data_IF_009051344720
#
_entry.id   IF_009051344720
#
_cell.length_a   1.000
_cell.length_b   1.000
_cell.length_c   1.000
_cell.angle_alpha   90.00
_cell.angle_beta   90.00
_cell.angle_gamma   90.00
#
_symmetry.space_group_name_H-M   'P 1'
#
loop_
_entity.id
_entity.type
_entity.pdbx_description
1 polymer ?
#
# COMPACT_ATOMS: atom_id res chain seq x y z
N UNK A 1 25.13 13.59 23.97
CA UNK A 1 24.85 12.64 23.05
C UNK A 1 25.14 12.65 22.01
N UNK A 2 26.21 11.69 21.67
CA UNK A 2 26.60 11.53 20.13
C UNK A 2 25.95 12.11 19.36
N UNK A 3 26.31 13.06 18.27
CA UNK A 3 25.74 13.75 17.17
C UNK A 3 25.21 12.29 15.72
N UNK A 4 25.99 11.19 16.01
CA UNK A 4 25.33 9.73 15.10
C UNK A 4 23.93 9.56 15.76
N UNK A 5 23.88 9.43 17.30
CA UNK A 5 23.22 9.16 18.04
C UNK A 5 21.76 9.91 17.45
N UNK A 6 21.55 11.16 17.84
CA UNK A 6 20.84 12.28 17.56
C UNK A 6 20.35 12.05 16.03
N UNK A 7 21.61 12.64 15.07
CA UNK A 7 20.81 12.10 13.55
C UNK A 7 19.98 10.39 13.38
N UNK A 8 20.60 9.55 14.10
CA UNK A 8 19.86 8.47 13.77
C UNK A 8 18.52 8.85 14.93
N UNK A 9 18.00 9.31 15.66
CA UNK A 9 16.84 9.89 16.25
C UNK A 9 15.98 10.34 15.57
N UNK A 10 16.47 11.43 14.40
CA UNK A 10 15.85 12.00 13.86
C UNK A 10 15.45 11.30 12.20
N UNK A 11 16.74 10.40 11.90
CA UNK A 11 16.17 9.61 10.66
C UNK A 11 14.69 8.35 10.99
N UNK A 12 14.83 8.41 12.12
CA UNK A 12 13.47 7.54 12.43
C UNK A 12 12.17 8.12 12.88
N UNK A 13 12.19 9.61 13.16
CA UNK A 13 11.10 10.43 13.62
C UNK A 13 10.11 10.33 12.19
N UNK A 14 10.58 10.81 11.16
CA UNK A 14 9.67 11.33 9.97
C UNK A 14 10.30 10.46 9.02
N UNK A 15 9.09 10.00 7.74
CA UNK A 15 9.18 9.44 6.46
C UNK A 15 10.07 10.31 5.71
N UNK A 16 10.51 11.23 6.10
CA UNK A 16 11.45 11.97 5.34
C UNK A 16 11.88 13.36 5.97
N UNK A 17 13.78 13.48 6.36
CA UNK A 17 14.16 14.08 7.07
C UNK A 17 15.64 14.77 6.10
N UNK A 18 14.93 16.36 6.10
CA UNK A 18 16.02 17.30 4.89
C UNK A 18 17.09 18.07 6.04
N UNK A 19 18.18 17.98 5.88
CA UNK A 19 19.06 18.83 6.31
C UNK A 19 19.36 20.18 5.53
N UNK A 20 19.18 20.61 5.70
CA UNK A 20 19.59 22.17 5.00
C UNK A 20 20.10 23.27 5.75
N UNK A 21 20.68 24.18 5.16
CA UNK A 21 21.63 25.63 6.05
C UNK A 21 20.26 26.70 5.80
N UNK A 22 20.09 27.45 6.47
CA UNK A 22 19.17 28.74 6.59
C UNK A 22 19.26 29.55 5.52
N UNK A 23 20.08 29.58 4.19
CA UNK A 23 20.25 29.85 3.11
C UNK A 23 19.87 29.18 1.79
N UNK A 24 19.17 28.08 2.09
CA UNK A 24 19.48 26.95 1.22
C UNK A 24 17.79 26.92 0.63
N UNK A 25 17.76 27.74 -0.55
CA UNK A 25 16.18 27.26 -1.36
C UNK A 25 15.91 25.61 -1.55
N UNK A 26 15.01 25.65 -0.88
CA UNK A 26 14.67 23.95 -0.77
C UNK A 26 13.54 23.69 -2.22
N UNK A 27 13.28 24.46 -2.78
CA UNK A 27 12.68 25.16 -4.94
C UNK A 27 11.44 24.29 -4.69
N UNK A 28 10.26 24.71 -3.72
CA UNK A 28 9.30 23.98 -3.77
C UNK A 28 9.28 22.51 -3.01
N UNK A 29 9.82 22.16 -2.96
CA UNK A 29 10.35 20.55 -2.00
C UNK A 29 9.20 20.49 -1.13
N UNK A 30 9.15 21.47 -0.15
CA UNK A 30 8.03 21.62 1.16
C UNK A 30 6.76 21.26 0.53
N UNK A 31 6.13 21.86 -0.79
CA UNK A 31 4.60 22.07 -0.91
C UNK A 31 4.46 20.43 -1.68
N UNK A 32 5.50 20.08 -2.00
CA UNK A 32 5.49 18.52 -2.80
C UNK A 32 5.11 17.76 -1.81
N UNK A 33 5.82 18.10 -0.42
CA UNK A 33 6.04 16.82 0.95
C UNK A 33 4.33 17.62 1.22
N UNK A 34 4.26 18.28 1.46
CA UNK A 34 2.25 18.78 1.78
C UNK A 34 1.47 17.74 1.54
N UNK A 35 1.46 17.87 0.02
CA UNK A 35 0.88 17.22 -0.91
C UNK A 35 0.75 15.81 -0.81
N UNK A 36 2.21 15.59 -0.94
CA UNK A 36 2.56 14.08 -0.43
C UNK A 36 1.39 13.07 0.10
N UNK A 37 1.22 13.94 1.48
CA UNK A 37 0.44 13.43 2.70
C UNK A 37 1.51 12.71 3.62
N UNK A 38 2.74 12.99 3.41
CA UNK A 38 3.92 12.40 4.11
C UNK A 38 3.79 12.84 5.36
N UNK A 39 4.78 12.08 6.12
CA UNK A 39 5.14 13.08 7.39
C UNK A 39 6.34 13.11 7.17
N UNK A 40 7.05 14.80 7.32
CA UNK A 40 8.15 14.91 7.10
C UNK A 40 8.81 16.35 8.01
N UNK A 41 10.08 16.35 7.91
CA UNK A 41 10.64 17.13 8.99
C UNK A 41 12.15 18.18 8.37
N UNK A 42 12.32 19.34 8.46
CA UNK A 42 13.59 19.86 8.28
C UNK A 42 13.80 19.70 9.37
N UNK A 43 15.77 19.87 9.25
CA UNK A 43 16.89 20.00 9.89
C UNK A 43 17.33 21.25 9.78
N UNK A 44 17.62 22.37 10.26
CA UNK A 44 18.27 23.42 9.77
C UNK A 44 19.61 23.44 10.42
N UNK A 45 20.75 23.61 9.84
CA UNK A 45 22.05 23.82 10.23
C UNK A 45 22.54 25.11 10.52
N UNK A 46 22.52 25.60 11.08
CA UNK A 46 23.45 27.17 10.64
C UNK A 46 24.54 27.08 11.17
N UNK A 47 25.51 27.37 10.36
CA UNK A 47 26.99 27.71 10.14
C UNK A 47 27.79 28.29 11.10
N UNK A 48 26.91 29.45 12.19
CA UNK A 48 27.55 30.39 12.97
C UNK A 48 28.00 29.63 14.64
N UNK A 49 27.96 28.08 14.85
CA UNK A 49 27.88 27.48 16.05
C UNK A 49 28.97 26.29 15.65
N UNK A 50 29.87 25.83 16.85
CA UNK A 50 31.13 24.93 17.03
C UNK A 50 29.93 23.23 17.07
N UNK A 51 28.81 23.83 17.45
CA UNK A 51 28.08 21.96 17.50
C UNK A 51 27.48 21.89 16.19
N UNK A 52 26.47 22.92 15.55
CA UNK A 52 26.14 22.56 14.23
C UNK A 52 27.34 22.09 13.00
N UNK A 53 28.57 22.51 13.11
CA UNK A 53 29.63 22.40 12.48
C UNK A 53 30.21 20.63 12.43
N UNK A 54 30.08 20.52 13.53
CA UNK A 54 30.17 18.97 14.20
C UNK A 54 29.26 18.09 13.61
N UNK A 55 28.10 18.50 13.81
CA UNK A 55 27.15 17.71 13.64
C UNK A 55 26.84 17.74 12.06
N UNK A 56 27.04 18.71 11.09
CA UNK A 56 27.11 18.88 9.24
C UNK A 56 28.86 17.68 9.55
N UNK A 57 29.63 17.20 9.97
CA UNK A 57 30.52 16.88 10.00
C UNK A 57 30.52 15.38 10.45
N UNK A 58 29.32 14.97 11.29
CA UNK A 58 29.20 13.72 11.59
C UNK A 58 28.01 13.24 10.04
N UNK A 59 27.04 14.46 9.59
CA UNK A 59 26.53 14.15 8.51
C UNK A 59 27.35 13.80 7.25
N UNK A 60 28.17 14.01 7.01
CA UNK A 60 29.35 14.32 6.06
C UNK A 60 29.96 12.97 6.21
N UNK A 61 30.67 12.67 7.22
CA UNK A 61 30.87 10.86 7.39
C UNK A 61 30.44 9.96 7.04
N UNK A 62 28.84 10.24 7.56
CA UNK A 62 28.00 9.15 6.85
C UNK A 62 27.58 9.10 5.70
N UNK A 63 27.41 9.99 4.93
CA UNK A 63 26.94 10.60 3.69
C UNK A 63 27.54 10.48 2.21
N UNK A 64 28.70 10.51 3.06
CA UNK A 64 30.14 11.60 1.94
C UNK A 64 29.99 12.41 1.11
N UNK A 65 28.56 13.28 1.51
CA UNK A 65 27.93 14.33 0.38
C UNK A 65 28.99 15.39 1.31
N UNK A 66 29.62 16.15 0.86
CA UNK A 66 30.34 17.98 0.79
C UNK A 66 29.17 18.81 1.24
N UNK A 67 28.17 18.84 1.01
CA UNK A 67 27.01 20.02 0.33
C UNK A 67 25.94 19.51 1.42
N UNK A 68 25.21 20.65 1.36
CA UNK A 68 23.51 20.77 1.80
C UNK A 68 22.71 21.08 0.93
N UNK A 69 21.38 20.84 0.54
CA UNK A 69 20.63 20.14 1.39
C UNK A 69 20.97 18.40 1.23
N UNK A 70 20.70 17.98 2.47
CA UNK A 70 21.11 16.55 2.10
C UNK A 70 19.55 15.51 2.75
N UNK A 71 19.10 14.60 1.94
CA UNK A 71 17.87 14.41 1.71
C UNK A 71 17.78 12.87 2.06
N UNK A 72 17.13 12.55 3.10
CA UNK A 72 17.02 11.12 3.59
C UNK A 72 15.18 10.56 3.53
N UNK A 73 14.91 9.61 3.32
CA UNK A 73 13.98 9.17 2.65
C UNK A 73 13.85 7.31 3.52
N UNK A 74 12.72 7.52 4.16
CA UNK A 74 12.61 6.05 5.14
C UNK A 74 13.91 5.98 6.02
N UNK A 75 14.41 6.74 6.18
CA UNK A 75 16.00 6.91 7.35
C UNK A 75 17.13 6.33 5.70
N UNK A 76 16.86 6.45 4.85
CA UNK A 76 18.17 5.70 4.40
C UNK A 76 18.34 7.47 2.96
N UNK A 77 19.53 7.42 3.23
CA UNK A 77 20.35 8.34 2.30
C UNK A 77 20.17 8.46 1.02
N UNK A 78 19.27 9.45 0.46
CA UNK A 78 19.10 9.70 -1.03
C UNK A 78 20.06 10.48 -1.76
N UNK A 79 20.41 11.79 -1.42
CA UNK A 79 21.37 12.53 -2.00
C UNK A 79 21.13 13.76 -1.21
N UNK A 80 21.60 15.16 -2.37
CA UNK A 80 21.15 16.27 -2.18
C UNK A 80 19.98 16.74 -2.89
N UNK A 81 19.10 18.32 -3.10
CA UNK A 81 18.21 18.63 -3.48
C UNK A 81 17.73 17.80 -5.05
N UNK A 82 18.33 17.97 -6.23
CA UNK A 82 17.51 16.99 -7.27
C UNK A 82 17.76 15.64 -7.04
N UNK A 83 18.27 15.14 -6.61
CA UNK A 83 18.14 13.78 -6.15
C UNK A 83 16.93 12.96 -5.51
N UNK A 84 16.75 13.91 -4.23
CA UNK A 84 15.75 13.99 -3.38
C UNK A 84 14.08 14.17 -4.06
N UNK A 85 14.63 15.38 -4.71
CA UNK A 85 13.44 15.71 -5.76
C UNK A 85 12.52 14.23 -6.89
N UNK A 86 14.08 14.03 -7.40
CA UNK A 86 13.43 12.74 -8.28
C UNK A 86 13.27 11.55 -7.62
N UNK A 87 13.56 10.77 -6.79
CA UNK A 87 13.15 9.97 -5.85
C UNK A 87 12.06 9.82 -5.21
N UNK A 88 11.78 11.10 -4.76
CA UNK A 88 9.85 11.50 -4.33
C UNK A 88 8.97 11.70 -5.56
N UNK A 89 9.01 11.79 -6.55
CA UNK A 89 8.59 12.20 -8.09
C UNK A 89 8.40 10.50 -8.55
N UNK A 90 9.76 10.21 -8.05
CA UNK A 90 9.97 8.43 -9.12
C UNK A 90 8.99 7.93 -8.08
N UNK A 91 8.53 7.99 -6.55
CA UNK A 91 7.89 6.79 -5.76
C UNK A 91 6.43 7.88 -5.61
N UNK A 92 6.16 8.73 -6.02
CA UNK A 92 4.54 9.45 -6.55
C UNK A 92 4.49 8.70 -7.06
N UNK A 93 4.88 8.78 -8.62
CA UNK A 93 4.15 8.45 -9.97
C UNK A 93 3.95 6.23 -9.97
N UNK A 94 4.69 6.13 -8.98
CA UNK A 94 4.56 4.66 -9.19
C UNK A 94 2.91 4.11 -7.95
N UNK A 95 3.05 4.94 -6.95
CA UNK A 95 2.44 4.99 -5.92
C UNK A 95 0.95 5.38 -6.56
N UNK A 96 0.98 6.41 -7.77
CA UNK A 96 0.00 6.72 -8.42
C UNK A 96 -0.51 5.40 -9.75
N UNK A 97 0.57 5.25 -10.44
CA UNK A 97 0.02 3.76 -11.49
C UNK A 97 -0.42 2.67 -10.39
N UNK A 98 -0.23 2.26 -8.93
CA UNK A 98 -0.59 1.15 -8.28
C UNK A 98 -2.09 1.65 -8.07
N UNK A 99 -2.44 3.04 -7.28
CA UNK A 99 -3.95 3.30 -7.15
C UNK A 99 -4.73 3.22 -8.77
N UNK A 100 -4.17 3.35 -9.66
CA UNK A 100 -4.89 3.55 -10.79
C UNK A 100 -5.34 1.92 -11.00
N UNK A 101 -3.86 1.02 -11.48
CA UNK A 101 -4.24 -0.19 -11.62
C UNK A 101 -4.99 -0.85 -10.80
N UNK A 102 -4.93 -0.41 -9.20
CA UNK A 102 -5.92 -1.17 -8.65
C UNK A 102 -7.38 -1.00 -8.26
N UNK A 103 -8.02 0.27 -9.26
CA UNK A 103 -9.25 0.89 -9.28
C UNK A 103 -9.81 0.16 -10.15
N UNK A 104 -8.87 0.18 -11.59
CA UNK A 104 -9.41 -0.81 -12.89
C UNK A 104 -9.81 -1.85 -12.47
N UNK A 105 -9.16 -2.56 -11.81
CA UNK A 105 -9.29 -3.69 -11.88
C UNK A 105 -10.80 -4.18 -10.70
N UNK A 106 -11.80 -3.00 -10.52
CA UNK A 106 -12.97 -3.18 -10.22
C UNK A 106 -14.00 -3.18 -11.40
N UNK A 107 -13.29 -2.92 -12.39
CA UNK A 107 -13.89 -2.86 -13.61
C UNK A 107 -14.72 -4.38 -14.61
N UNK A 108 -13.89 -5.56 -14.08
CA UNK A 108 -14.25 -6.65 -14.95
C UNK A 108 -15.66 -7.36 -13.46
N UNK A 109 -15.30 -6.72 -11.97
CA UNK A 109 -16.67 -7.18 -10.80
C UNK A 109 -17.77 -6.12 -11.60
N UNK A 110 -17.63 -5.28 -11.45
CA UNK A 110 -18.82 -4.43 -11.82
C UNK A 110 -19.94 -4.48 -13.13
N UNK A 111 -18.91 -4.82 -14.34
CA UNK A 111 -19.27 -5.23 -15.20
C UNK A 111 -20.07 -6.79 -15.58
N UNK A 112 -19.62 -7.66 -14.94
CA UNK A 112 -19.75 -8.72 -14.90
C UNK A 112 -21.19 -8.73 -14.20
N UNK A 113 -21.28 -8.22 -12.48
CA UNK A 113 -22.69 -8.20 -11.86
C UNK A 113 -23.67 -7.26 -12.58
N UNK A 114 -23.24 -6.27 -13.51
CA UNK A 114 -24.57 -5.97 -14.06
C UNK A 114 -25.20 -6.53 -15.17
N UNK A 115 -24.00 -7.52 -15.71
CA UNK A 115 -24.33 -8.55 -16.86
C UNK A 115 -24.96 -9.56 -16.62
N UNK A 116 -25.35 -9.95 -15.49
CA UNK A 116 -25.72 -11.34 -14.96
C UNK A 116 -27.73 -10.52 -14.25
N UNK A 117 -27.98 -9.61 -14.58
CA UNK A 117 -29.02 -8.75 -14.15
C UNK A 117 -29.69 -8.24 -15.56
N UNK A 118 -28.82 -8.20 -16.83
CA UNK A 118 -29.14 -8.66 -17.92
C UNK A 118 -29.20 -9.77 -18.59
N UNK A 119 -28.98 -10.92 -17.90
CA UNK A 119 -30.00 -12.28 -18.15
C UNK A 119 -28.83 -12.93 -19.11
N UNK A 120 -26.94 -12.39 -18.84
CA UNK A 120 -26.48 -13.16 -19.62
C UNK A 120 -25.89 -14.16 -18.84
N UNK A 121 -25.97 -15.36 -18.75
CA UNK A 121 -25.62 -16.93 -17.80
C UNK A 121 -24.27 -17.05 -17.85
N UNK A 122 -23.80 -16.31 -18.87
CA UNK A 122 -22.25 -16.93 -18.83
C UNK A 122 -21.36 -15.81 -17.77
N UNK A 123 -21.65 -14.81 -17.42
CA UNK A 123 -21.03 -13.58 -16.98
C UNK A 123 -21.25 -13.89 -15.60
N UNK A 124 -21.98 -14.45 -14.88
CA UNK A 124 -21.91 -15.28 -13.37
C UNK A 124 -20.73 -16.13 -13.19
N UNK A 125 -20.17 -16.82 -14.13
CA UNK A 125 -19.06 -18.07 -13.78
C UNK A 125 -17.93 -16.71 -14.30
N UNK A 126 -18.08 -15.52 -15.02
CA UNK A 126 -16.90 -14.57 -15.12
C UNK A 126 -16.82 -13.92 -13.69
N UNK A 127 -18.12 -13.37 -13.33
CA UNK A 127 -18.00 -12.76 -11.68
C UNK A 127 -16.92 -13.62 -10.62
N UNK A 128 -17.64 -15.12 -10.73
CA UNK A 128 -16.82 -16.24 -9.39
C UNK A 128 -15.08 -16.28 -9.99
N UNK A 129 -14.92 -16.58 -11.26
CA UNK A 129 -13.74 -16.84 -11.65
C UNK A 129 -12.78 -15.23 -11.53
N UNK A 130 -13.11 -14.12 -11.46
CA UNK A 130 -12.18 -13.26 -11.41
C UNK A 130 -12.12 -13.11 -10.07
N UNK A 131 -13.18 -12.92 -9.18
CA UNK A 131 -13.34 -13.39 -7.73
C UNK A 131 -12.83 -13.82 -7.36
N UNK A 132 -12.14 -15.09 -7.28
CA UNK A 132 -11.38 -16.43 -6.77
C UNK A 132 -9.91 -15.78 -7.77
N UNK A 133 -9.45 -15.31 -8.79
CA UNK A 133 -8.65 -14.64 -8.75
C UNK A 133 -7.67 -13.64 -8.23
N UNK A 134 -8.49 -12.61 -7.94
CA UNK A 134 -8.29 -11.30 -7.26
C UNK A 134 -7.76 -12.09 -5.52
N UNK A 135 -9.13 -12.62 -4.94
CA UNK A 135 -9.21 -13.14 -3.94
C UNK A 135 -7.98 -13.91 -3.14
N UNK A 136 -7.26 -14.56 -4.68
CA UNK A 136 -5.94 -15.41 -4.86
C UNK A 136 -5.09 -14.98 -4.20
N UNK A 137 -4.61 -13.99 -5.28
CA UNK A 137 -3.99 -12.25 -5.65
C UNK A 137 -3.48 -11.56 -4.22
N UNK A 138 -4.76 -10.84 -3.05
CA UNK A 138 -4.33 -10.43 -2.17
C UNK A 138 -3.84 -11.22 -0.90
N UNK A 139 -3.78 -12.35 -1.12
CA UNK A 139 -3.22 -13.73 -0.20
C UNK A 139 -2.07 -13.50 -0.52
N UNK A 140 -1.35 -13.95 -2.09
CA UNK A 140 -0.06 -13.53 -2.36
C UNK A 140 0.71 -12.61 -2.28
N UNK A 141 -0.30 -11.29 -2.05
CA UNK A 141 0.95 -9.89 -1.82
C UNK A 141 1.25 -10.07 -0.32
N UNK A 142 0.55 -11.40 0.90
CA UNK A 142 1.36 -11.25 1.95
C UNK A 142 2.34 -11.97 2.12
N UNK A 143 2.30 -12.84 1.52
CA UNK A 143 3.54 -13.92 1.29
C UNK A 143 4.69 -13.27 0.51
N UNK A 144 4.43 -12.21 -0.18
CA UNK A 144 5.60 -11.84 -1.05
C UNK A 144 6.23 -10.72 0.18
N UNK A 145 5.24 -9.57 0.72
CA UNK A 145 5.58 -8.74 1.78
C UNK A 145 6.34 -9.43 2.60
N UNK A 146 6.15 -10.28 3.32
CA UNK A 146 6.52 -11.33 4.87
C UNK A 146 8.23 -11.69 4.10
N UNK A 147 8.08 -12.13 3.30
CA UNK A 147 9.52 -12.44 2.54
C UNK A 147 10.48 -11.10 2.69
N UNK A 148 10.37 -9.87 3.01
CA UNK A 148 11.34 -8.93 2.69
C UNK A 148 11.24 -8.79 3.76
N UNK A 149 10.48 -8.67 5.37
CA UNK A 149 10.82 -8.35 7.01
C UNK A 149 11.57 -9.32 7.40
N UNK A 150 12.24 -9.11 8.58
CA UNK A 150 13.25 -9.68 9.17
C UNK A 150 12.29 -10.71 10.94
N UNK A 151 12.06 -11.40 11.03
CA UNK A 151 11.79 -12.25 12.17
C UNK A 151 10.09 -12.07 12.03
N UNK A 152 9.29 -12.32 11.05
CA UNK A 152 8.26 -12.51 10.62
C UNK A 152 7.67 -14.08 11.23
N UNK A 153 6.90 -14.04 12.02
CA UNK A 153 5.87 -15.18 12.38
C UNK A 153 5.53 -16.15 11.32
N UNK A 154 5.30 -17.53 11.64
CA UNK A 154 5.34 -18.46 10.35
C UNK A 154 3.81 -18.03 9.62
N UNK A 155 2.97 -18.22 10.70
CA UNK A 155 1.23 -17.57 10.45
C UNK A 155 1.02 -17.26 9.22
N UNK A 156 1.63 -15.84 9.10
CA UNK A 156 1.45 -15.04 7.97
C UNK A 156 1.33 -16.06 6.49
N UNK A 157 2.55 -16.46 6.50
CA UNK A 157 2.25 -17.48 5.71
C UNK A 157 1.49 -18.72 5.23
N UNK A 158 1.07 -18.98 6.61
CA UNK A 158 -0.11 -19.75 6.15
C UNK A 158 -1.57 -19.21 6.00
N UNK A 159 -1.77 -18.24 6.56
CA UNK A 159 -2.65 -17.25 6.22
C UNK A 159 -3.19 -16.74 5.36
N UNK A 160 -1.82 -16.38 4.83
CA UNK A 160 -1.76 -15.78 3.14
C UNK A 160 -2.23 -16.80 1.73
N UNK A 161 -2.41 -18.06 2.53
CA UNK A 161 -2.81 -19.63 1.48
C UNK A 161 -4.14 -19.51 1.42
N UNK A 162 -4.42 -18.75 2.68
CA UNK A 162 -6.46 -19.04 3.12
C UNK A 162 -7.04 -18.35 2.00
N UNK A 163 -6.82 -17.76 1.37
CA UNK A 163 -7.92 -16.68 0.23
C UNK A 163 -7.90 -17.16 -1.17
N UNK A 164 -6.62 -18.44 -1.11
CA UNK A 164 -6.30 -19.13 -2.46
C UNK A 164 -7.08 -20.36 -2.22
N UNK A 165 -7.37 -20.87 -1.44
CA UNK A 165 -7.94 -21.96 -1.49
C UNK A 165 -9.68 -21.51 -0.98
N UNK A 166 -10.05 -20.87 -0.38
CA UNK A 166 -11.26 -20.29 0.43
C UNK A 166 -12.09 -20.01 -1.75
N UNK A 167 -11.25 -19.15 -2.47
CA UNK A 167 -11.54 -18.87 -3.32
C UNK A 167 -11.42 -20.38 -4.39
N UNK A 168 -10.37 -20.52 -4.34
CA UNK A 168 -10.84 -22.30 -5.08
C UNK A 168 -12.13 -23.10 -4.67
N UNK A 169 -12.08 -23.10 -3.31
CA UNK A 169 -13.31 -24.11 -3.15
C UNK A 169 -14.52 -23.40 -3.38
N UNK A 170 -14.82 -22.22 -3.58
CA UNK A 170 -16.07 -21.50 -3.95
C UNK A 170 -16.14 -21.53 -5.37
N UNK A 171 -15.15 -22.14 -6.20
CA UNK A 171 -15.30 -22.51 -7.70
C UNK A 171 -15.68 -23.82 -7.64
N UNK A 172 -15.31 -24.59 -7.11
CA UNK A 172 -16.41 -25.78 -7.07
C UNK A 172 -17.66 -25.95 -6.24
N UNK A 173 -18.12 -24.97 -5.84
CA UNK A 173 -19.45 -24.91 -5.25
C UNK A 173 -20.35 -24.16 -6.76
N UNK A 174 -22.05 -24.65 -6.36
CA UNK A 174 -22.71 -23.97 -7.29
C UNK A 174 -22.58 -22.37 -6.71
N UNK A 175 -23.18 -21.70 -8.04
CA UNK A 175 -22.66 -20.06 -7.69
C UNK A 175 -23.33 -19.09 -6.99
N UNK A 176 -24.72 -20.18 -6.52
CA UNK A 176 -25.22 -19.49 -5.30
C UNK A 176 -24.90 -19.60 -3.96
N UNK A 177 -23.82 -20.40 -3.80
CA UNK A 177 -22.99 -20.42 -2.98
C UNK A 177 -21.54 -19.82 -3.04
N UNK A 178 -21.45 -19.69 -4.08
CA UNK A 178 -19.62 -19.42 -4.37
C UNK A 178 -19.83 -18.06 -4.30
N UNK A 179 -20.36 -17.20 -4.83
CA UNK A 179 -20.16 -15.94 -4.91
C UNK A 179 -20.28 -15.23 -3.22
N UNK A 180 -21.57 -15.36 -2.38
CA UNK A 180 -21.50 -15.60 -0.80
C UNK A 180 -20.33 -15.71 -0.29
N UNK A 181 -19.44 -17.16 -0.35
CA UNK A 181 -18.31 -17.65 -0.18
C UNK A 181 -17.24 -16.48 -0.85
N UNK A 182 -16.85 -16.05 -1.70
CA UNK A 182 -16.06 -15.32 -2.43
C UNK A 182 -15.84 -13.72 -1.22
N UNK A 183 -17.32 -13.35 -1.61
CA UNK A 183 -17.59 -12.32 -0.71
C UNK A 183 -17.06 -12.07 0.99
N UNK A 184 -17.54 -13.31 1.40
CA UNK A 184 -17.11 -13.58 2.92
C UNK A 184 -15.40 -14.12 3.18
N UNK A 185 -15.25 -14.94 2.10
CA UNK A 185 -13.37 -14.68 2.15
C UNK A 185 -12.67 -13.38 1.88
N UNK A 186 -13.24 -12.45 1.03
CA UNK A 186 -12.98 -11.04 0.95
C UNK A 186 -13.13 -10.10 2.12
N UNK A 187 -13.61 -10.42 2.71
CA UNK A 187 -14.36 -9.63 4.33
C UNK A 187 -13.68 -10.19 5.44
N UNK A 188 -13.57 -11.51 5.39
CA UNK A 188 -12.32 -11.59 6.26
C UNK A 188 -11.30 -11.81 6.29
N UNK A 189 -10.26 -11.55 4.92
CA UNK A 189 -9.37 -11.42 4.46
C UNK A 189 -8.38 -10.02 5.14
N UNK A 190 -10.01 -9.71 4.64
CA UNK A 190 -9.74 -7.83 4.89
C UNK A 190 -9.51 -7.49 6.53
N UNK A 191 -10.50 -8.03 7.34
CA UNK A 191 -10.66 -8.15 8.78
C UNK A 191 -9.18 -8.38 9.10
N UNK A 192 -8.39 -9.85 8.98
CA UNK A 192 -7.24 -10.35 9.27
C UNK A 192 -6.11 -9.11 8.65
N UNK A 193 -5.97 -8.82 7.76
CA UNK A 193 -4.91 -7.69 7.28
C UNK A 193 -5.24 -7.02 8.31
N UNK A 194 -6.23 -6.17 8.86
CA UNK A 194 -6.37 -4.73 9.32
C UNK A 194 -5.55 -5.41 10.25
N UNK A 195 -6.07 -6.33 11.76
CA UNK A 195 -5.68 -6.79 12.60
C UNK A 195 -4.31 -7.31 12.71
N UNK A 196 -3.57 -8.30 11.69
CA UNK A 196 -2.03 -8.71 11.76
C UNK A 196 -1.06 -7.62 11.21
N UNK A 197 -1.42 -7.14 9.88
CA UNK A 197 -0.75 -6.78 9.05
C UNK A 197 -0.62 -5.17 8.77
N UNK A 198 -1.78 -4.38 9.16
CA UNK A 198 -2.19 -3.19 9.12
C UNK A 198 -1.22 -2.59 9.67
N UNK A 199 -0.36 -2.23 10.85
CA UNK A 199 0.66 -1.57 11.00
C UNK A 199 1.87 -1.12 10.20
N UNK A 200 1.90 -2.64 10.04
CA UNK A 200 2.98 -2.38 8.59
C UNK A 200 2.58 -1.89 7.62
N UNK A 201 1.66 -1.94 6.90
CA UNK A 201 1.30 -1.33 5.30
C UNK A 201 0.87 -0.20 5.47
N UNK A 202 1.51 0.52 4.28
CA UNK A 202 1.50 2.09 4.48
C UNK A 202 -0.04 3.03 4.28
N UNK A 203 -0.45 3.71 4.38
CA UNK A 203 -1.75 3.97 4.82
C UNK A 203 -2.75 4.13 3.76
N UNK A 204 -1.68 4.64 2.26
CA UNK A 204 -2.55 4.85 1.12
C UNK A 204 -3.05 3.50 0.43
N UNK A 205 -1.94 2.32 0.86
CA UNK A 205 -2.21 1.15 0.12
C UNK A 205 -3.96 0.80 1.09
N UNK A 206 -3.43 0.77 2.05
CA UNK A 206 -4.55 0.29 3.15
C UNK A 206 -5.78 1.30 2.82
N UNK A 207 -6.08 2.16 2.65
CA UNK A 207 -7.02 2.86 2.42
C UNK A 207 -8.32 2.75 1.20
N UNK A 208 -6.89 2.32 -0.41
CA UNK A 208 -7.11 1.58 -1.57
C UNK A 208 -7.38 0.03 -1.07
N UNK A 209 -7.17 -0.86 -0.21
CA UNK A 209 -7.67 -1.97 -0.31
C UNK A 209 -8.68 -1.68 0.74
N UNK A 210 -9.50 -0.98 1.03
CA UNK A 210 -10.66 -1.03 1.76
C UNK A 210 -11.39 -0.01 0.78
N UNK A 211 -11.17 0.19 -0.24
CA UNK A 211 -12.20 0.61 -1.14
C UNK A 211 -12.58 -0.54 -2.46
N UNK A 212 -11.50 -1.31 -2.96
CA UNK A 212 -11.41 -2.43 -3.35
C UNK A 212 -11.88 -3.78 -2.65
N UNK A 213 -11.78 -4.11 -1.93
CA UNK A 213 -12.82 -4.67 -0.95
C UNK A 213 -14.46 -4.62 -1.26
N UNK A 214 -14.57 -3.24 -0.76
CA UNK A 214 -15.89 -2.67 -1.00
C UNK A 214 -16.67 -3.26 -2.26
N UNK A 215 -15.83 -2.88 -3.32
CA UNK A 215 -16.36 -2.44 -4.30
C UNK A 215 -16.48 -4.21 -5.14
N UNK A 216 -15.54 -4.84 -4.81
CA UNK A 216 -15.61 -6.44 -5.20
C UNK A 216 -16.71 -7.09 -3.94
N UNK A 217 -16.61 -6.96 -3.04
CA UNK A 217 -18.05 -8.18 -2.55
C UNK A 217 -19.23 -6.84 -2.90
N UNK A 218 -19.35 -6.04 -3.08
CA UNK A 218 -20.91 -5.30 -3.60
C UNK A 218 -21.21 -5.85 -4.78
N UNK A 219 -19.75 -6.08 -5.94
CA UNK A 219 -20.56 -6.60 -7.06
C UNK A 219 -20.87 -8.26 -6.67
N UNK A 220 -19.98 -8.86 -6.02
CA UNK A 220 -20.18 -10.08 -5.44
C UNK A 220 -21.92 -10.42 -4.94
N UNK A 221 -22.41 -9.62 -4.34
CA UNK A 221 -23.70 -9.36 -2.95
C UNK A 221 -24.40 -9.05 -4.15
N UNK A 222 -24.01 -8.21 -5.71
CA UNK A 222 -25.28 -7.77 -6.44
C UNK A 222 -25.44 -9.04 -7.35
N UNK A 223 -24.01 -9.88 -7.83
CA UNK A 223 -24.56 -10.53 -8.64
C UNK A 223 -25.31 -11.74 -7.94
N UNK A 224 -25.16 -11.98 -6.78
CA UNK A 224 -25.38 -13.34 -6.16
C UNK A 224 -27.07 -12.75 -6.00
N UNK A 225 -27.83 -11.60 -6.05
CA UNK A 225 -29.05 -11.52 -5.71
C UNK A 225 -29.85 -11.30 -6.60
N UNK A 226 -29.41 -11.30 -7.96
CA UNK A 226 -29.54 -11.40 -9.25
C UNK A 226 -30.23 -12.80 -9.32
N UNK A 227 -29.71 -14.11 -9.06
CA UNK A 227 -29.58 -15.55 -8.93
C UNK A 227 -30.93 -15.98 -7.83
N UNK A 228 -31.21 -15.44 -6.58
CA UNK A 228 -31.92 -15.20 -5.58
C UNK A 228 -33.91 -15.80 -6.29
N UNK A 229 -34.26 -14.95 -7.40
CA UNK A 229 -35.68 -15.05 -7.55
C UNK A 229 -35.94 -16.34 -8.90
N UNK A 230 -34.57 -16.84 -9.38
CA UNK A 230 -34.91 -18.56 -9.68
C UNK A 230 -35.10 -19.36 -9.40
N UNK A 231 -34.71 -19.23 -7.27
CA UNK A 231 -34.90 -19.97 -6.52
C UNK A 231 -36.02 -20.10 -6.06
N UNK A 232 -36.82 -19.28 -6.16
CA UNK A 232 -38.50 -19.01 -5.97
C UNK A 232 -39.16 -19.67 -6.82
N UNK A 233 -38.78 -19.69 -8.14
CA UNK A 233 -39.57 -20.65 -9.05
C UNK A 233 -39.43 -21.69 -9.38
N UNK A 234 -39.20 -22.36 -8.53
CA UNK A 234 -38.77 -24.04 -8.50
C UNK A 234 -39.19 -24.59 -7.64
#
# INVERSE_FOLDING_TARGET
MSHEAEIAKLLRSEEVVIFHSPVTDLGGLEEVLEQSGRTWRTVELGMGSADSRDFFAALKARTGLQTLPQIFIDGRFVGGLRAGQEALMKRASAVSAAKWMGYLGLLPFIFAALGVWFGLPWVTSVLAAYGAVILSFVGAIHWGFAMTQRGVRPEVFYASVVPALVAWGALLTPKIIGLPLLAAGFIGWRLWEQRDTGPLLPGWFRAMRTVLTIGAVASLLLGWAALLPFISRV
#
